data_IF_036639196194
#
_entry.id   IF_036639196194
#
_cell.length_a   1.000
_cell.length_b   1.000
_cell.length_c   1.000
_cell.angle_alpha   90.00
_cell.angle_beta   90.00
_cell.angle_gamma   90.00
#
_symmetry.space_group_name_H-M   'P 1'
#
loop_
_entity.id
_entity.type
_entity.pdbx_description
1 polymer ?
#
# COMPACT_ATOMS: atom_id res chain seq x y z
N UNK A 1 -12.47 -5.10 -8.54
CA UNK A 1 -11.85 -5.47 -9.41
C UNK A 1 -10.49 -4.75 -8.91
N UNK A 2 -9.11 -5.44 -9.01
CA UNK A 2 -8.09 -5.04 -9.40
C UNK A 2 -8.23 -4.47 -10.54
N UNK A 3 -7.83 -3.50 -11.22
CA UNK A 3 -7.42 -3.32 -12.51
C UNK A 3 -6.25 -3.01 -13.17
N UNK A 4 -5.16 -2.72 -12.19
CA UNK A 4 -3.69 -2.64 -12.74
C UNK A 4 -3.17 -3.89 -13.30
N UNK A 5 -2.63 -4.17 -14.18
CA UNK A 5 -1.57 -5.12 -14.26
C UNK A 5 -0.24 -5.25 -13.49
N UNK A 6 -0.34 -6.58 -12.56
CA UNK A 6 0.80 -7.02 -11.46
C UNK A 6 -0.01 -7.59 -9.92
N UNK A 7 -1.28 -6.34 -9.80
CA UNK A 7 -2.15 -6.70 -8.82
C UNK A 7 -2.95 -8.02 -9.21
N UNK A 8 -2.57 -9.23 -8.40
CA UNK A 8 -3.56 -10.24 -8.84
C UNK A 8 -4.56 -10.73 -7.75
N UNK A 9 -4.88 -9.67 -6.51
CA UNK A 9 -6.19 -9.66 -5.98
C UNK A 9 -6.26 -10.23 -4.41
N UNK A 10 -5.62 -11.30 -4.26
CA UNK A 10 -5.70 -12.15 -3.35
C UNK A 10 -4.84 -11.63 -1.72
N UNK A 11 -5.11 -12.51 -0.85
CA UNK A 11 -4.88 -11.78 0.60
C UNK A 11 -4.20 -13.67 0.81
N UNK A 12 -3.24 -13.50 1.07
CA UNK A 12 -2.41 -14.38 1.19
C UNK A 12 -1.85 -14.92 2.80
N UNK A 13 -1.89 -15.90 3.32
CA UNK A 13 -2.12 -16.27 4.89
C UNK A 13 -0.56 -17.70 4.66
N UNK A 14 0.50 -17.17 5.74
CA UNK A 14 1.35 -18.04 5.42
C UNK A 14 2.41 -17.67 6.82
N UNK A 15 3.55 -18.40 6.52
CA UNK A 15 4.94 -17.49 7.36
C UNK A 15 6.11 -17.28 6.08
N UNK A 16 6.74 -16.14 7.12
CA UNK A 16 7.94 -15.61 6.34
C UNK A 16 9.27 -15.82 7.51
N UNK A 17 9.55 -16.76 7.30
CA UNK A 17 10.71 -17.32 8.48
C UNK A 17 10.00 -17.71 9.41
N UNK A 18 10.08 -17.27 10.84
CA UNK A 18 9.12 -18.03 12.28
C UNK A 18 7.79 -16.90 12.00
N UNK A 19 7.93 -16.08 11.50
CA UNK A 19 6.67 -14.72 11.46
C UNK A 19 4.98 -15.23 11.09
N UNK A 20 4.09 -15.93 10.87
CA UNK A 20 3.37 -15.76 11.03
C UNK A 20 2.47 -14.54 10.16
N UNK A 21 2.25 -13.81 8.59
CA UNK A 21 2.17 -13.21 7.92
C UNK A 21 0.71 -13.06 7.05
N UNK A 22 0.53 -11.90 7.20
CA UNK A 22 -1.08 -11.60 6.05
C UNK A 22 -0.35 -10.88 5.37
N UNK A 23 -0.37 -11.39 3.85
CA UNK A 23 -0.09 -10.38 2.57
C UNK A 23 -1.14 -10.28 1.91
N UNK A 24 -1.08 -9.01 1.32
CA UNK A 24 -2.30 -8.64 -0.11
C UNK A 24 -1.38 -8.12 -1.17
N UNK A 25 -1.38 -9.52 -1.96
CA UNK A 25 -1.02 -9.57 -3.43
C UNK A 25 -1.22 -8.34 -4.36
N UNK A 26 -1.05 -6.96 -4.04
CA UNK A 26 -2.16 -5.85 -4.76
C UNK A 26 -2.58 -5.36 -3.77
N UNK A 27 -2.92 -3.86 -4.31
CA UNK A 27 -3.37 -2.83 -3.46
C UNK A 27 -4.93 -2.09 -4.28
N UNK A 28 -5.70 -1.52 -3.98
CA UNK A 28 -6.61 -0.53 -4.66
C UNK A 28 -6.36 0.58 -4.52
N UNK A 29 -6.57 1.31 -5.67
CA UNK A 29 -6.35 2.65 -5.73
C UNK A 29 -6.71 4.01 -6.19
N UNK A 30 -6.72 4.78 -5.63
CA UNK A 30 -8.49 5.61 -5.25
C UNK A 30 -8.79 6.10 -6.75
N UNK A 31 -7.75 6.30 -7.54
CA UNK A 31 -8.09 6.72 -8.79
C UNK A 31 -8.73 5.57 -9.73
N UNK A 32 -9.04 4.58 -9.77
CA UNK A 32 -9.43 3.41 -10.18
C UNK A 32 -10.92 2.98 -9.63
N UNK A 33 -11.40 4.12 -8.74
CA UNK A 33 -12.55 3.92 -8.11
C UNK A 33 -13.54 5.27 -7.60
N UNK A 34 -13.53 6.27 -8.54
CA UNK A 34 -13.86 7.56 -8.30
C UNK A 34 -13.33 8.41 -7.00
N UNK A 35 -11.90 8.05 -6.66
CA UNK A 35 -11.39 8.59 -5.65
C UNK A 35 -12.37 8.38 -4.25
N UNK A 36 -12.95 7.00 -3.94
CA UNK A 36 -13.10 6.61 -2.83
C UNK A 36 -12.35 5.88 -2.08
N UNK A 37 -11.61 6.60 -1.37
CA UNK A 37 -10.14 6.16 0.06
C UNK A 37 -10.88 5.23 0.71
N UNK A 38 -12.46 5.23 1.48
CA UNK A 38 -12.65 3.89 2.13
C UNK A 38 -12.52 2.50 1.70
N UNK A 39 -12.61 2.57 0.38
CA UNK A 39 -12.61 1.05 -0.36
C UNK A 39 -11.05 0.80 -0.13
N UNK A 40 -9.94 1.65 -0.28
CA UNK A 40 -8.36 1.20 -0.67
C UNK A 40 -8.50 1.03 1.01
N UNK A 41 -8.62 1.37 2.07
CA UNK A 41 -8.50 1.27 3.54
C UNK A 41 -8.96 0.26 4.21
N UNK A 42 -9.98 -0.24 3.48
CA UNK A 42 -10.85 -1.36 3.85
C UNK A 42 -9.71 -2.70 4.23
N UNK A 43 -8.90 -2.85 3.28
CA UNK A 43 -8.00 -4.51 3.82
C UNK A 43 -7.50 -4.11 5.34
N UNK A 44 -7.21 -3.18 5.47
CA UNK A 44 -6.22 -2.65 6.56
C UNK A 44 -7.16 -2.87 8.18
N UNK A 45 -8.30 -2.32 7.68
CA UNK A 45 -9.01 -2.09 8.87
C UNK A 45 -9.32 -3.64 9.22
N UNK A 46 -10.10 -4.89 7.95
CA UNK A 46 -9.71 -6.02 7.75
C UNK A 46 -8.73 -6.40 8.95
N UNK A 47 -7.47 -6.50 8.51
CA UNK A 47 -6.54 -7.18 9.21
C UNK A 47 -5.97 -6.42 10.51
N UNK A 48 -6.30 -5.28 10.88
CA UNK A 48 -6.66 -5.07 12.39
C UNK A 48 -7.49 -5.95 13.00
N UNK A 49 -8.84 -6.41 12.62
CA UNK A 49 -9.44 -6.86 13.67
C UNK A 49 -9.03 -8.46 13.27
N UNK A 50 -8.22 -9.14 12.30
CA UNK A 50 -7.68 -10.36 12.47
C UNK A 50 -6.18 -10.36 13.51
N UNK A 51 -6.32 -9.19 14.11
CA UNK A 51 -5.24 -9.55 15.52
C UNK A 51 -3.65 -8.78 14.50
N UNK A 52 -3.55 -8.01 13.13
CA UNK A 52 -2.31 -7.54 12.99
C UNK A 52 -1.81 -6.40 13.45
N UNK A 53 -0.66 -6.58 14.27
CA UNK A 53 -0.25 -5.12 15.06
C UNK A 53 0.57 -4.52 14.02
N UNK A 54 1.59 -4.83 13.40
CA UNK A 54 2.34 -4.16 12.60
C UNK A 54 2.00 -4.45 10.68
N UNK A 55 2.09 -3.11 10.04
CA UNK A 55 1.62 -2.80 8.87
C UNK A 55 3.22 -2.60 8.22
N UNK A 56 3.49 -3.43 7.34
CA UNK A 56 4.76 -3.01 6.41
C UNK A 56 4.18 -2.40 4.84
N UNK A 57 4.23 -1.23 4.34
CA UNK A 57 4.03 -0.91 3.33
C UNK A 57 4.92 -1.08 2.32
N UNK A 58 4.82 -1.65 0.87
CA UNK A 58 5.36 -1.47 -0.29
C UNK A 58 4.47 -0.44 -1.32
N UNK A 59 5.63 0.63 -2.04
CA UNK A 59 5.18 0.60 -3.12
C UNK A 59 5.99 1.47 -4.19
N UNK A 60 5.56 1.35 -5.63
CA UNK A 60 6.68 2.02 -6.87
C UNK A 60 6.53 3.98 -6.44
N UNK A 61 7.46 4.60 -6.75
CA UNK A 61 7.16 5.83 -6.61
C UNK A 61 8.41 5.86 -7.27
N UNK A 62 8.42 7.68 -7.88
CA UNK A 62 9.34 7.70 -8.65
C UNK A 62 10.40 9.15 -7.93
N UNK A 63 11.69 8.81 -8.43
CA UNK A 63 12.36 9.91 -7.32
C UNK A 63 12.52 11.18 -7.53
N UNK A 64 12.00 12.22 -7.01
CA UNK A 64 12.72 13.23 -7.32
C UNK A 64 13.26 13.90 -6.76
N UNK A 65 14.67 13.10 -5.45
CA UNK A 65 15.85 13.57 -4.98
C UNK A 65 16.99 13.28 -6.24
N UNK A 66 17.83 14.25 -7.04
CA UNK A 66 18.65 13.86 -7.68
C UNK A 66 19.50 12.95 -7.46
N UNK A 67 20.03 12.46 -6.13
CA UNK A 67 20.51 11.25 -5.82
C UNK A 67 20.05 9.97 -5.96
N UNK A 68 19.21 10.06 -6.17
CA UNK A 68 17.78 8.55 -6.24
C UNK A 68 18.30 7.65 -7.89
N UNK A 69 18.59 6.47 -7.43
CA UNK A 69 18.79 5.86 -8.84
C UNK A 69 17.74 4.90 -8.97
N UNK A 70 17.11 4.41 -10.08
CA UNK A 70 16.06 3.55 -10.60
C UNK A 70 16.48 2.22 -9.59
N UNK A 71 16.18 1.36 -9.29
CA UNK A 71 16.49 0.62 -8.42
C UNK A 71 16.12 0.98 -6.99
N UNK A 72 16.68 1.34 -6.49
CA UNK A 72 16.84 1.88 -4.91
C UNK A 72 15.52 1.60 -4.32
N UNK A 73 16.34 1.31 -2.85
CA UNK A 73 14.86 0.39 -1.84
C UNK A 73 15.36 2.07 -1.24
N UNK A 74 14.06 2.73 -0.70
CA UNK A 74 13.68 3.80 0.19
C UNK A 74 12.71 2.99 1.57
N UNK A 75 13.55 3.38 2.69
CA UNK A 75 12.58 3.64 3.97
C UNK A 75 12.34 5.00 3.78
N UNK A 76 10.77 4.74 3.94
CA UNK A 76 9.64 6.20 4.10
C UNK A 76 9.87 6.51 5.39
N UNK A 77 10.60 7.68 5.65
CA UNK A 77 10.78 8.20 6.98
C UNK A 77 9.61 9.23 7.61
N UNK A 78 9.00 10.02 6.38
CA UNK A 78 7.53 10.98 6.47
C UNK A 78 6.89 11.03 5.03
N UNK A 79 5.28 11.68 5.05
CA UNK A 79 4.86 11.72 3.84
C UNK A 79 3.77 12.82 3.85
N UNK A 80 3.65 13.22 2.58
CA UNK A 80 3.40 14.47 2.40
C UNK A 80 1.67 13.93 1.64
N UNK A 81 0.35 14.09 2.63
CA UNK A 81 -0.91 13.87 1.86
C UNK A 81 -1.22 14.88 0.81
N UNK A 82 -0.97 15.36 -0.01
CA UNK A 82 -1.08 16.38 -1.03
C UNK A 82 -2.95 16.02 -1.55
N UNK A 83 -3.44 14.90 -1.02
CA UNK A 83 -5.07 15.05 -1.30
C UNK A 83 -5.65 15.53 -0.30
N UNK A 84 -5.34 15.83 0.87
CA UNK A 84 -5.78 16.27 2.30
C UNK A 84 -5.83 18.12 2.02
N UNK A 85 -4.73 18.81 1.11
CA UNK A 85 -4.63 20.12 1.25
C UNK A 85 -5.85 20.43 0.32
N UNK A 86 -6.85 20.98 1.01
CA UNK A 86 -7.99 22.06 -0.08
C UNK A 86 -7.61 22.85 -0.65
N UNK A 87 -6.58 22.91 -2.07
CA UNK A 87 -6.64 23.93 -2.98
C UNK A 87 -8.10 24.33 -3.35
N UNK A 88 -8.88 25.51 -2.74
CA UNK A 88 -10.39 25.93 -2.87
C UNK A 88 -11.58 24.69 -2.59
#
# INVERSE_FOLDING_TARGET
MFLIKGHKGNLLFGYIGDRYVLCMQGRFHPYEHNMNKSLCVFPIRLMHTLGVEIIILSNAAGGINRDFEVGDILINKDQIFMPAFKWI
#
